data_IF_976874700871
#
_entry.id   IF_976874700871
#
_cell.length_a   1.000
_cell.length_b   1.000
_cell.length_c   1.000
_cell.angle_alpha   90.00
_cell.angle_beta   90.00
_cell.angle_gamma   90.00
#
_symmetry.space_group_name_H-M   'P 1'
#
loop_
_entity.id
_entity.type
_entity.pdbx_description
1 polymer ?
#
# COMPACT_ATOMS: atom_id res chain seq x y z
N UNK A 1 3.38 60.34 -9.17
CA UNK A 1 3.21 58.95 -9.70
C UNK A 1 4.18 57.88 -8.54
N UNK A 2 3.94 56.90 -8.31
CA UNK A 2 2.29 56.22 -7.91
C UNK A 2 2.72 54.90 -7.27
N UNK A 3 1.83 55.11 -5.54
CA UNK A 3 2.20 53.97 -4.64
C UNK A 3 1.45 52.71 -5.05
N UNK A 4 2.17 51.66 -4.71
CA UNK A 4 1.78 50.41 -4.70
C UNK A 4 0.15 50.09 -3.90
N UNK A 5 0.08 48.24 -4.82
CA UNK A 5 -0.70 47.40 -3.95
C UNK A 5 -0.69 46.12 -4.34
N UNK A 6 -0.43 44.96 -3.60
CA UNK A 6 -0.86 43.79 -3.89
C UNK A 6 -2.26 43.43 -2.52
N UNK A 7 -3.43 43.12 -2.62
CA UNK A 7 -3.34 41.39 -3.07
C UNK A 7 -4.58 40.68 -3.53
N UNK A 8 -4.61 39.85 -4.18
CA UNK A 8 -5.23 38.63 -4.51
C UNK A 8 -6.34 38.26 -3.43
N UNK A 9 -7.97 38.36 -4.41
CA UNK A 9 -8.62 36.69 -4.53
C UNK A 9 -9.16 36.63 -3.42
N UNK A 10 -10.39 37.15 -2.89
CA UNK A 10 -11.39 36.71 -1.96
C UNK A 10 -12.54 36.07 -2.84
N UNK A 11 -12.70 34.30 -2.81
CA UNK A 11 -13.78 34.17 -3.27
C UNK A 11 -15.10 34.16 -2.86
N UNK A 12 -15.82 34.96 -2.30
CA UNK A 12 -17.01 34.83 -1.78
C UNK A 12 -17.84 33.65 -2.80
N UNK A 13 -18.76 32.63 -1.74
CA UNK A 13 -19.85 31.71 -2.22
C UNK A 13 -21.12 32.91 -2.40
N UNK A 14 -21.88 33.12 -3.22
CA UNK A 14 -23.12 33.26 -3.40
C UNK A 14 -24.57 32.94 -2.81
N UNK A 15 -25.04 33.03 -2.14
CA UNK A 15 -26.18 33.06 -1.28
C UNK A 15 -27.34 33.11 -2.20
N UNK A 16 -27.90 32.19 -3.01
CA UNK A 16 -28.57 32.83 -3.67
C UNK A 16 -30.22 32.27 -3.11
N UNK A 17 -31.24 33.67 -2.52
CA UNK A 17 -32.37 33.45 -2.02
C UNK A 17 -33.04 33.09 -2.99
N UNK A 18 -33.98 32.31 -3.62
CA UNK A 18 -34.99 32.26 -4.54
C UNK A 18 -36.24 33.17 -4.24
N UNK A 19 -36.57 33.95 -5.12
CA UNK A 19 -37.92 34.67 -5.19
C UNK A 19 -38.69 33.34 -5.94
N UNK A 20 -39.87 33.30 -5.31
CA UNK A 20 -41.10 32.47 -6.29
C UNK A 20 -41.19 32.73 -7.95
N UNK A 21 -41.53 31.62 -8.21
CA UNK A 21 -41.34 31.56 -9.88
C UNK A 21 -41.56 30.01 -10.77
N UNK A 22 -43.35 30.04 -10.76
CA UNK A 22 -43.41 28.80 -11.76
C UNK A 22 -42.84 27.37 -11.81
N UNK A 23 -43.09 26.67 -11.18
CA UNK A 23 -42.87 25.06 -11.83
C UNK A 23 -43.30 24.70 -13.58
N UNK A 24 -42.02 24.40 -13.97
CA UNK A 24 -41.91 24.01 -15.95
C UNK A 24 -41.59 22.70 -15.72
N UNK A 25 -41.55 22.12 -16.49
CA UNK A 25 -41.92 20.40 -16.59
C UNK A 25 -40.06 20.16 -16.09
N UNK A 26 -40.01 19.33 -15.05
CA UNK A 26 -38.73 18.80 -14.89
C UNK A 26 -38.15 18.30 -15.79
N UNK A 27 -37.27 18.92 -16.35
CA UNK A 27 -36.12 18.13 -17.18
C UNK A 27 -35.47 16.97 -16.03
N UNK A 28 -35.80 15.53 -16.21
CA UNK A 28 -35.05 14.69 -15.65
C UNK A 28 -33.59 14.43 -16.11
N UNK A 29 -32.89 15.75 -15.57
CA UNK A 29 -31.63 15.45 -15.53
C UNK A 29 -31.11 14.68 -14.95
N UNK A 30 -30.74 13.04 -15.69
CA UNK A 30 -29.98 12.27 -15.21
C UNK A 30 -28.65 12.06 -15.09
N UNK A 31 -28.74 12.38 -13.81
CA UNK A 31 -27.49 12.58 -13.35
C UNK A 31 -26.53 11.14 -13.59
N UNK A 32 -25.68 11.06 -13.99
CA UNK A 32 -24.46 10.29 -13.71
C UNK A 32 -24.53 9.08 -12.43
N UNK A 33 -24.92 8.02 -12.31
CA UNK A 33 -25.10 6.92 -11.28
C UNK A 33 -23.91 6.36 -10.81
N UNK A 34 -22.73 7.28 -10.71
CA UNK A 34 -21.46 6.94 -10.92
C UNK A 34 -20.56 6.23 -9.08
N UNK A 35 -20.76 6.36 -8.32
CA UNK A 35 -20.09 5.81 -7.18
C UNK A 35 -20.25 4.22 -6.41
N UNK A 36 -22.42 4.45 -6.51
CA UNK A 36 -22.75 3.62 -5.32
C UNK A 36 -22.44 1.80 -6.63
N UNK A 37 -22.17 1.71 -7.76
CA UNK A 37 -22.79 1.29 -8.27
C UNK A 37 -21.21 -0.39 -8.40
N UNK A 38 -20.12 0.68 -8.54
CA UNK A 38 -18.82 0.51 -8.66
C UNK A 38 -18.29 0.04 -7.49
N UNK A 39 -18.67 0.48 -6.42
CA UNK A 39 -18.36 0.07 -4.91
C UNK A 39 -19.54 -0.71 -4.78
N UNK A 40 -20.51 -1.85 -5.10
CA UNK A 40 -21.14 -2.67 -5.15
C UNK A 40 -20.51 -3.68 -5.97
N UNK A 41 -20.42 -3.18 -6.76
CA UNK A 41 -19.31 -4.51 -7.94
C UNK A 41 -18.27 -5.37 -7.54
N UNK A 42 -17.01 -4.02 -6.88
CA UNK A 42 -15.87 -4.57 -6.16
C UNK A 42 -16.00 -5.34 -4.67
N UNK A 43 -16.84 -4.82 -3.74
CA UNK A 43 -17.49 -5.78 -2.51
C UNK A 43 -17.88 -7.00 -3.28
N UNK A 44 -18.52 -7.08 -4.35
CA UNK A 44 -19.18 -8.59 -5.17
C UNK A 44 -17.99 -9.16 -5.35
N UNK A 45 -17.18 -8.73 -6.06
CA UNK A 45 -15.91 -9.88 -6.57
C UNK A 45 -15.15 -9.86 -5.53
N UNK A 46 -14.70 -9.22 -4.64
CA UNK A 46 -13.68 -9.40 -3.39
C UNK A 46 -14.31 -10.56 -2.59
N UNK A 47 -16.02 -10.81 -2.30
CA UNK A 47 -16.13 -11.72 -1.73
C UNK A 47 -16.34 -13.18 -2.52
N UNK A 48 -16.23 -12.81 -3.82
CA UNK A 48 -16.41 -14.21 -4.69
C UNK A 48 -14.93 -14.46 -4.73
N UNK A 49 -14.03 -14.11 -4.30
CA UNK A 49 -12.48 -14.30 -4.22
C UNK A 49 -12.18 -15.11 -2.79
N UNK A 50 -12.71 -13.69 -2.15
CA UNK A 50 -12.34 -14.97 -0.26
C UNK A 50 -13.16 -16.17 -0.27
N UNK A 51 -14.46 -16.02 -1.16
CA UNK A 51 -15.17 -17.68 -1.31
C UNK A 51 -14.21 -18.34 -2.02
N UNK A 52 -13.33 -18.45 -2.93
CA UNK A 52 -12.73 -19.16 -3.51
C UNK A 52 -11.51 -19.91 -3.20
N UNK A 53 -11.11 -18.65 -2.04
CA UNK A 53 -9.45 -19.48 -1.90
C UNK A 53 -10.01 -20.03 -0.41
N UNK A 54 -11.57 -19.46 0.52
CA UNK A 54 -11.94 -20.00 1.34
C UNK A 54 -12.17 -22.23 1.05
N UNK A 55 -12.64 -22.12 -0.25
CA UNK A 55 -12.61 -23.58 -1.08
C UNK A 55 -11.63 -23.99 -1.26
N UNK A 56 -10.63 -23.39 -1.04
CA UNK A 56 -9.05 -24.42 -1.38
C UNK A 56 -8.97 -24.05 -2.88
N UNK A 57 -9.72 -23.14 -3.51
CA UNK A 57 -9.88 -23.04 -4.91
C UNK A 57 -8.79 -21.98 -5.03
N UNK A 58 -7.89 -22.29 -6.05
CA UNK A 58 -6.73 -20.84 -6.40
C UNK A 58 -7.51 -19.68 -7.50
N UNK A 59 -6.67 -18.43 -6.97
CA UNK A 59 -7.40 -17.73 -8.32
C UNK A 59 -6.34 -17.49 -9.08
N UNK A 60 -6.78 -16.97 -10.71
CA UNK A 60 -5.91 -16.60 -11.17
C UNK A 60 -5.00 -15.34 -11.05
N UNK A 61 -3.84 -14.84 -11.73
CA UNK A 61 -3.00 -14.18 -11.56
C UNK A 61 -3.64 -12.59 -11.82
N UNK A 62 -4.39 -12.78 -12.45
CA UNK A 62 -5.53 -11.09 -12.53
C UNK A 62 -6.47 -11.58 -11.45
N UNK A 63 -7.33 -12.53 -11.28
CA UNK A 63 -7.96 -12.34 -9.40
C UNK A 63 -7.72 -11.75 -9.12
N UNK A 64 -6.19 -12.33 -8.33
CA UNK A 64 -5.56 -11.57 -7.68
C UNK A 64 -4.48 -10.49 -7.52
N UNK A 65 -4.34 -10.04 -8.87
CA UNK A 65 -3.99 -8.59 -8.77
C UNK A 65 -5.33 -7.64 -9.10
N UNK A 66 -6.67 -8.19 -8.95
CA UNK A 66 -7.82 -7.08 -8.67
C UNK A 66 -8.32 -7.20 -7.47
N UNK A 67 -8.26 -8.56 -6.28
CA UNK A 67 -8.18 -8.45 -5.35
C UNK A 67 -7.04 -7.62 -4.60
N UNK A 68 -5.93 -7.90 -4.66
CA UNK A 68 -5.02 -6.47 -4.30
C UNK A 68 -5.11 -5.67 -4.59
N UNK A 69 -5.49 -4.87 -5.93
CA UNK A 69 -5.59 -3.55 -5.99
C UNK A 69 -7.14 -2.92 -4.98
N UNK A 70 -7.88 -3.68 -4.60
CA UNK A 70 -9.25 -3.64 -4.30
C UNK A 70 -8.44 -3.40 -2.69
N UNK A 71 -7.41 -4.19 -2.19
CA UNK A 71 -6.90 -3.96 -0.88
C UNK A 71 -6.33 -3.02 -0.85
N UNK A 72 -5.28 -2.35 -1.87
CA UNK A 72 -4.48 -1.49 -1.91
C UNK A 72 -5.29 -0.06 -1.86
N UNK A 73 -6.16 0.37 -2.92
CA UNK A 73 -7.29 1.33 -2.87
C UNK A 73 -7.88 1.29 -1.55
N UNK A 74 -7.49 1.09 -0.74
CA UNK A 74 -9.05 1.08 0.77
C UNK A 74 -10.70 0.01 0.15
N UNK A 75 -10.65 -0.16 -0.84
CA UNK A 75 -12.09 -0.51 -1.36
C UNK A 75 -12.64 -2.18 -0.55
N UNK A 76 -11.47 -2.61 -0.47
CA UNK A 76 -11.14 -3.81 0.53
C UNK A 76 -12.08 -3.89 2.11
N UNK A 77 -12.67 -3.85 2.85
CA UNK A 77 -12.96 -3.87 3.94
C UNK A 77 -11.87 -4.91 5.08
N UNK A 78 -10.89 -3.93 6.30
CA UNK A 78 -9.93 -4.84 6.85
C UNK A 78 -10.68 -6.31 6.91
N UNK A 79 -11.69 -6.58 7.37
CA UNK A 79 -12.17 -8.00 7.77
C UNK A 79 -12.07 -8.54 6.32
N UNK A 80 -12.19 -8.18 5.21
CA UNK A 80 -11.89 -8.87 4.26
C UNK A 80 -10.89 -9.00 3.56
N UNK A 81 -10.13 -8.26 3.56
CA UNK A 81 -8.59 -7.87 3.54
C UNK A 81 -7.78 -9.86 4.66
N UNK A 82 -8.45 -9.73 6.12
CA UNK A 82 -8.33 -10.38 6.73
C UNK A 82 -8.64 -11.86 6.24
N UNK A 83 -10.03 -11.77 6.08
CA UNK A 83 -10.42 -13.17 5.25
C UNK A 83 -9.58 -13.76 4.03
N UNK A 84 -9.55 -12.67 3.23
CA UNK A 84 -8.76 -12.97 2.06
C UNK A 84 -7.14 -13.61 2.12
N UNK A 85 -6.53 -12.98 3.08
CA UNK A 85 -4.82 -13.18 3.10
C UNK A 85 -4.90 -14.74 4.25
N UNK A 86 -6.04 -15.06 5.15
CA UNK A 86 -5.89 -15.95 6.24
C UNK A 86 -6.31 -17.38 5.27
N UNK A 87 -7.37 -17.16 4.14
CA UNK A 87 -8.04 -18.38 3.13
C UNK A 87 -6.82 -18.39 2.48
N UNK A 88 -6.00 -17.66 1.66
CA UNK A 88 -4.97 -18.05 0.77
C UNK A 88 -3.58 -18.86 1.85
N UNK A 89 -3.21 -18.25 3.42
CA UNK A 89 -2.11 -18.78 4.25
C UNK A 89 -2.86 -20.73 4.70
N UNK A 90 -4.31 -20.57 4.55
CA UNK A 90 -4.45 -22.02 5.14
C UNK A 90 -4.75 -23.06 3.52
N UNK A 91 -5.02 -22.48 2.73
CA UNK A 91 -4.84 -22.64 1.37
C UNK A 91 -3.84 -23.48 0.90
N UNK A 92 -2.88 -22.49 1.59
CA UNK A 92 -1.65 -22.14 0.84
C UNK A 92 -1.44 -21.47 -0.89
N UNK A 93 -0.57 -20.59 -0.76
CA UNK A 93 -0.29 -19.75 -2.17
C UNK A 93 0.02 -20.62 -3.49
N UNK A 94 -0.02 -19.83 -4.18
CA UNK A 94 0.21 -20.42 -5.80
C UNK A 94 1.07 -19.25 -5.92
N UNK A 95 1.78 -19.89 -7.39
CA UNK A 95 2.94 -18.94 -8.15
C UNK A 95 2.43 -17.80 -8.80
N UNK A 96 0.95 -18.16 -8.99
CA UNK A 96 0.59 -16.84 -10.20
C UNK A 96 -0.62 -16.32 -9.16
N UNK A 97 -0.77 -16.61 -7.71
CA UNK A 97 -1.12 -15.81 -7.29
C UNK A 97 -0.27 -15.08 -6.30
N UNK A 98 1.15 -15.19 -6.23
CA UNK A 98 1.56 -13.75 -5.78
C UNK A 98 2.25 -13.52 -6.82
N UNK A 99 2.20 -14.25 -7.70
CA UNK A 99 2.68 -13.06 -9.13
C UNK A 99 1.72 -11.75 -9.45
N UNK A 100 0.55 -12.28 -9.39
CA UNK A 100 -0.80 -11.27 -9.78
C UNK A 100 -0.31 -10.47 -7.93
N UNK A 101 0.01 -10.45 -6.84
CA UNK A 101 0.07 -9.54 -5.73
C UNK A 101 1.10 -9.01 -6.35
N UNK A 102 2.55 -9.60 -6.70
CA UNK A 102 3.82 -8.76 -6.85
C UNK A 102 3.20 -7.70 -7.82
N UNK A 103 3.00 -8.08 -8.85
CA UNK A 103 2.40 -7.45 -10.08
C UNK A 103 1.16 -6.00 -9.87
N UNK A 104 0.13 -6.61 -8.95
CA UNK A 104 -0.52 -5.53 -8.16
C UNK A 104 0.64 -4.30 -7.57
N UNK A 105 1.40 -4.94 -6.51
CA UNK A 105 1.81 -3.91 -5.49
C UNK A 105 3.25 -3.17 -6.43
N UNK A 106 3.63 -3.67 -7.53
CA UNK A 106 4.78 -2.79 -8.51
C UNK A 106 3.87 -2.07 -8.94
N UNK A 107 2.78 -1.90 -9.91
CA UNK A 107 1.90 -1.06 -10.30
C UNK A 107 1.45 0.09 -9.41
N UNK A 108 1.21 -0.12 -7.90
CA UNK A 108 0.79 1.09 -7.31
C UNK A 108 1.82 1.58 -6.18
N UNK A 109 3.23 1.78 -6.73
CA UNK A 109 4.55 1.47 -6.10
C UNK A 109 4.99 2.61 -6.30
N UNK A 110 5.50 3.38 -5.66
CA UNK A 110 6.55 4.41 -5.92
C UNK A 110 8.10 3.98 -6.28
N UNK A 111 8.46 3.93 -7.75
CA UNK A 111 9.98 4.09 -7.73
C UNK A 111 10.47 5.44 -7.63
N UNK A 112 11.68 5.02 -7.05
CA UNK A 112 12.84 5.75 -7.08
C UNK A 112 13.70 5.56 -8.12
N UNK A 113 13.72 6.57 -8.94
CA UNK A 113 14.76 6.56 -10.64
C UNK A 113 15.87 6.71 -9.95
N UNK A 114 16.77 5.75 -10.10
CA UNK A 114 18.40 6.33 -9.85
C UNK A 114 19.12 6.25 -10.94
N UNK A 115 20.31 7.28 -11.37
CA UNK A 115 21.07 7.75 -12.72
C UNK A 115 22.66 6.61 -12.87
N UNK A 116 21.88 5.64 -12.00
CA UNK A 116 23.10 4.64 -12.56
C UNK A 116 24.02 4.80 -10.54
N UNK A 117 25.33 3.89 -10.65
CA UNK A 117 25.57 3.85 -9.57
C UNK A 117 25.05 3.35 -8.02
N UNK A 118 24.08 3.02 -8.21
CA UNK A 118 23.28 2.56 -6.72
C UNK A 118 23.13 1.09 -6.56
N UNK A 119 23.26 0.77 -5.45
CA UNK A 119 23.23 -0.35 -4.96
C UNK A 119 22.03 -0.70 -4.06
N UNK A 120 21.19 -1.59 -4.75
CA UNK A 120 19.71 -1.80 -3.85
C UNK A 120 20.32 -2.97 -3.10
N UNK A 121 20.09 -2.52 -1.57
CA UNK A 121 20.75 -3.65 -0.65
C UNK A 121 19.62 -5.23 0.03
N UNK A 122 18.42 -4.61 -0.92
CA UNK A 122 17.19 -5.31 -0.33
C UNK A 122 17.25 -6.49 -1.50
N UNK A 123 18.16 -7.08 -2.53
CA UNK A 123 17.43 -7.82 -3.32
C UNK A 123 17.43 -9.46 -3.07
N UNK A 124 16.79 -10.29 -3.65
CA UNK A 124 16.51 -11.58 -3.65
C UNK A 124 17.81 -12.36 -3.51
N UNK A 125 19.40 -11.82 -3.61
CA UNK A 125 20.62 -12.49 -3.54
C UNK A 125 20.88 -12.05 -2.31
N UNK A 126 20.45 -10.91 -1.30
CA UNK A 126 20.76 -10.63 -0.39
C UNK A 126 19.51 -10.56 0.56
N UNK A 127 18.45 -11.44 1.14
CA UNK A 127 17.47 -11.69 1.70
C UNK A 127 17.89 -11.09 3.04
N UNK A 128 18.11 -10.04 3.74
CA UNK A 128 18.36 -9.61 4.72
C UNK A 128 17.74 -9.43 5.95
N UNK A 129 16.24 -9.97 5.75
CA UNK A 129 15.42 -9.37 6.72
C UNK A 129 15.12 -10.60 7.58
N UNK A 130 15.35 -11.69 7.18
CA UNK A 130 14.74 -13.37 8.37
C UNK A 130 16.19 -13.96 8.26
N UNK A 131 17.19 -13.87 7.24
CA UNK A 131 18.44 -14.55 7.76
C UNK A 131 19.43 -13.87 8.38
N UNK A 132 19.28 -12.69 8.98
CA UNK A 132 19.97 -11.24 9.59
C UNK A 132 19.57 -10.52 10.99
N UNK A 133 18.80 -11.13 11.34
CA UNK A 133 18.56 -11.23 12.62
C UNK A 133 19.67 -11.83 13.85
N UNK A 134 20.47 -11.50 13.80
CA UNK A 134 21.93 -11.56 14.71
C UNK A 134 20.96 -11.83 16.20
N UNK A 135 20.53 -13.28 16.74
CA UNK A 135 20.55 -12.94 18.29
C UNK A 135 21.93 -12.51 19.30
N UNK A 136 22.02 -11.63 19.24
CA UNK A 136 23.52 -11.27 20.44
C UNK A 136 23.20 -11.69 21.67
N UNK A 137 22.77 -13.01 21.94
CA UNK A 137 22.93 -13.59 23.57
C UNK A 137 24.02 -13.23 23.91
N UNK A 138 24.56 -12.59 24.93
CA UNK A 138 25.16 -12.24 26.46
C UNK A 138 25.04 -11.58 27.09
N UNK A 139 23.48 -11.62 28.13
CA UNK A 139 22.94 -10.95 29.00
C UNK A 139 21.82 -11.60 29.96
N UNK A 140 22.56 -12.01 31.25
CA UNK A 140 21.83 -12.61 32.14
C UNK A 140 20.31 -12.42 32.35
N UNK A 141 19.31 -11.43 31.57
CA UNK A 141 18.05 -11.29 31.73
C UNK A 141 16.91 -11.81 31.02
N UNK A 142 17.23 -12.80 29.46
CA UNK A 142 16.79 -13.42 28.98
C UNK A 142 15.66 -12.47 28.02
N UNK A 143 16.44 -11.87 28.10
CA UNK A 143 16.16 -10.77 26.56
C UNK A 143 16.82 -11.04 25.45
N UNK A 144 16.27 -11.25 23.94
CA UNK A 144 16.79 -12.05 22.79
C UNK A 144 17.33 -10.52 22.27
N UNK A 145 18.29 -9.56 22.27
CA UNK A 145 18.55 -8.28 21.62
C UNK A 145 18.78 -9.00 20.12
N UNK A 146 18.07 -8.56 18.82
CA UNK A 146 18.22 -8.93 18.01
C UNK A 146 18.76 -7.49 17.09
N UNK A 147 19.74 -7.95 16.30
CA UNK A 147 20.49 -6.75 15.68
C UNK A 147 20.38 -6.78 13.91
N UNK A 148 19.50 -5.25 13.70
CA UNK A 148 19.48 -5.12 12.24
C UNK A 148 20.85 -5.35 11.02
N UNK A 149 20.87 -6.09 11.04
CA UNK A 149 22.76 -6.28 10.09
C UNK A 149 22.92 -5.83 8.60
N UNK A 150 21.59 -5.75 8.24
CA UNK A 150 20.94 -5.45 7.25
C UNK A 150 21.15 -3.51 7.02
N UNK A 151 20.66 -3.31 7.76
CA UNK A 151 21.28 -2.07 8.61
C UNK A 151 22.51 -1.09 8.42
N UNK A 152 23.00 -2.22 9.03
CA UNK A 152 24.48 -1.99 9.65
C UNK A 152 25.72 -2.28 7.97
N UNK A 153 25.05 -3.28 7.39
CA UNK A 153 25.73 -3.91 6.11
C UNK A 153 25.13 -2.09 4.74
N UNK A 154 23.81 -1.53 5.30
CA UNK A 154 24.08 -0.36 4.55
C UNK A 154 24.59 0.91 4.78
N UNK A 155 25.01 1.11 6.32
CA UNK A 155 25.70 1.90 6.89
C UNK A 155 27.52 1.97 6.00
N UNK A 156 27.72 0.69 6.36
CA UNK A 156 28.75 0.47 6.05
C UNK A 156 29.00 0.63 4.55
N UNK A 157 28.53 0.08 3.50
CA UNK A 157 28.60 -0.17 2.45
C UNK A 157 28.63 2.04 1.85
N UNK A 158 27.71 2.58 2.87
CA UNK A 158 27.58 3.87 2.36
C UNK A 158 28.64 4.39 2.86
N UNK A 159 29.63 4.35 4.35
CA UNK A 159 30.52 4.60 4.54
C UNK A 159 31.95 4.18 3.62
N UNK A 160 31.85 3.24 2.61
CA UNK A 160 32.83 2.74 1.88
C UNK A 160 32.44 3.62 0.25
N UNK A 161 31.75 4.88 0.05
CA UNK A 161 31.68 5.72 -0.56
C UNK A 161 30.68 5.13 -1.85
N UNK A 162 29.61 4.19 -1.78
CA UNK A 162 28.79 3.26 -2.17
C UNK A 162 27.40 4.10 -1.86
N UNK A 163 26.74 4.61 -2.97
CA UNK A 163 25.15 4.87 -2.91
C UNK A 163 24.33 3.80 -2.90
N UNK A 164 23.63 3.80 -1.44
CA UNK A 164 22.53 2.79 -1.28
C UNK A 164 21.67 3.42 -1.01
N UNK A 165 20.59 2.29 -1.54
CA UNK A 165 19.06 2.67 -1.46
C UNK A 165 18.23 1.64 -0.42
N UNK A 166 17.95 1.34 0.05
CA UNK A 166 17.38 0.75 1.51
C UNK A 166 15.71 0.93 1.81
N UNK A 167 14.67 0.09 1.81
CA UNK A 167 13.57 -0.42 2.11
C UNK A 167 13.73 -0.74 3.29
N UNK A 168 12.92 0.31 4.60
CA UNK A 168 12.73 -0.16 5.90
C UNK A 168 11.52 0.15 6.63
N UNK A 169 11.12 -1.02 7.10
CA UNK A 169 9.88 -1.50 8.08
C UNK A 169 10.43 -1.22 9.49
N UNK A 170 9.18 -0.61 10.06
CA UNK A 170 8.72 -0.17 11.56
C UNK A 170 8.04 -1.93 12.13
N UNK A 171 8.74 -2.18 13.31
CA UNK A 171 7.65 -2.74 13.51
C UNK A 171 7.54 -2.54 15.09
N UNK A 172 5.96 -3.48 15.16
CA UNK A 172 5.14 -3.14 16.79
C UNK A 172 5.35 -3.98 17.76
N UNK A 173 6.37 -5.00 17.22
CA UNK A 173 7.39 -6.09 18.12
C UNK A 173 8.04 -5.84 18.67
N UNK A 174 8.27 -6.92 19.68
CA UNK A 174 9.84 -6.34 20.49
C UNK A 174 10.75 -6.52 20.28
N UNK A 175 10.94 -6.91 18.28
CA UNK A 175 12.07 -6.33 18.00
C UNK A 175 12.55 -5.37 16.97
N UNK A 176 13.48 -5.21 16.51
CA UNK A 176 13.67 -4.32 16.11
C UNK A 176 13.57 -3.76 14.52
N UNK A 177 12.91 -2.87 14.09
CA UNK A 177 12.77 -2.48 12.65
C UNK A 177 13.92 -1.94 11.58
N UNK A 178 13.82 -2.29 10.61
CA UNK A 178 15.11 -1.83 10.14
C UNK A 178 14.58 -0.22 9.84
N UNK A 179 14.03 0.08 10.14
CA UNK A 179 13.66 2.01 10.39
C UNK A 179 13.50 2.24 11.97
N UNK A 180 13.71 1.44 12.51
CA UNK A 180 13.53 1.72 13.70
C UNK A 180 15.17 2.29 14.38
N UNK A 181 15.88 2.05 13.95
CA UNK A 181 17.10 2.11 13.97
C UNK A 181 18.08 3.02 12.78
#
# INVERSE_FOLDING_TARGET
MGASARPHGFFYFPIYKRPGGRQGPSAFFSQPRLPQEKEKREEKMMKSYIGKVVRGIDLSEDEMMEAMNMMISGAASPAQAGALLTGLRVKGETVEEITGAVKALRANGSFIRSNGGTIAIDRDEINIEAETMLSTASGDDGSTRTFNVSAATAFVAAGAGLKVVRYGTRVTSRLCGSADV
#
